data_IF_301876034726
#
_entry.id   IF_301876034726
#
_cell.length_a   1.000
_cell.length_b   1.000
_cell.length_c   1.000
_cell.angle_alpha   90.00
_cell.angle_beta   90.00
_cell.angle_gamma   90.00
#
_symmetry.space_group_name_H-M   'P 1'
#
loop_
_entity.id
_entity.type
_entity.pdbx_description
1 polymer ?
#
# COMPACT_ATOMS: atom_id res chain seq x y z
N UNK A 1 6.58 29.91 -9.44
CA UNK A 1 5.28 28.79 -8.47
C UNK A 1 6.15 29.90 -7.36
N UNK A 2 5.13 30.53 -6.25
CA UNK A 2 5.32 29.99 -5.15
C UNK A 2 5.15 29.05 -4.33
N UNK A 3 6.29 28.73 -3.07
CA UNK A 3 6.26 27.41 -2.92
C UNK A 3 5.11 27.42 -1.01
N UNK A 4 5.13 26.50 -1.13
CA UNK A 4 3.29 26.33 -0.01
C UNK A 4 4.96 26.72 1.43
N UNK A 5 4.35 27.48 2.09
CA UNK A 5 5.29 27.02 3.52
C UNK A 5 3.90 27.39 4.63
N UNK A 6 4.90 26.87 5.43
CA UNK A 6 4.23 26.52 6.95
C UNK A 6 3.58 28.04 7.35
N UNK A 7 2.85 27.99 8.56
CA UNK A 7 2.45 29.27 9.14
C UNK A 7 3.77 29.71 9.88
N UNK A 8 5.07 28.93 10.11
CA UNK A 8 6.57 29.59 10.72
C UNK A 8 7.18 29.71 9.40
N UNK A 9 6.84 29.17 8.08
CA UNK A 9 7.71 29.50 7.58
C UNK A 9 8.84 28.45 6.86
N UNK A 10 8.50 26.95 7.14
CA UNK A 10 9.22 26.21 6.53
C UNK A 10 8.08 25.83 5.28
N UNK A 11 9.40 25.10 4.87
CA UNK A 11 8.83 24.33 3.24
C UNK A 11 7.74 23.36 3.59
N UNK A 12 6.58 23.52 2.89
CA UNK A 12 5.81 21.88 3.16
C UNK A 12 6.38 20.93 3.04
N UNK A 13 6.73 20.70 1.58
CA UNK A 13 7.73 19.27 1.03
C UNK A 13 8.36 19.20 1.74
N UNK A 14 8.99 19.62 2.57
CA UNK A 14 10.05 19.15 3.43
C UNK A 14 9.82 18.67 4.74
N UNK A 15 8.74 19.67 5.16
CA UNK A 15 7.98 18.87 6.49
C UNK A 15 7.47 17.79 6.05
N UNK A 16 6.46 17.30 5.56
CA UNK A 16 5.92 16.58 5.00
C UNK A 16 7.11 15.24 4.45
N UNK A 17 8.00 15.41 3.87
CA UNK A 17 9.53 14.74 3.89
C UNK A 17 10.08 14.24 5.21
N UNK A 18 10.27 14.79 5.91
CA UNK A 18 10.57 15.08 7.05
C UNK A 18 9.54 13.65 8.09
N UNK A 19 8.34 14.17 8.45
CA UNK A 19 7.28 13.46 9.30
C UNK A 19 7.21 12.10 8.43
N UNK A 20 7.71 11.47 7.43
CA UNK A 20 7.79 10.31 6.98
C UNK A 20 9.23 9.72 7.17
N UNK A 21 10.37 10.51 6.71
CA UNK A 21 11.43 10.14 7.05
C UNK A 21 11.73 9.93 8.84
N UNK A 22 11.32 10.24 9.63
CA UNK A 22 11.23 10.07 10.89
C UNK A 22 10.24 9.35 11.36
N UNK A 23 9.06 9.22 10.77
CA UNK A 23 8.09 8.24 11.05
C UNK A 23 9.11 6.54 11.21
N UNK A 24 9.51 6.84 9.41
CA UNK A 24 10.47 5.59 9.33
C UNK A 24 11.63 4.81 10.14
N UNK A 25 11.99 5.86 10.60
CA UNK A 25 13.23 5.69 12.05
C UNK A 25 12.90 5.73 13.24
N UNK A 26 11.40 5.74 13.64
CA UNK A 26 10.95 5.94 14.83
C UNK A 26 11.61 6.76 16.13
N UNK A 27 11.61 8.44 15.14
CA UNK A 27 11.84 9.37 15.59
C UNK A 27 11.05 10.15 15.55
N UNK A 28 10.24 9.90 17.33
CA UNK A 28 9.01 10.49 17.68
C UNK A 28 9.06 12.31 17.61
N UNK A 29 9.92 12.68 18.14
CA UNK A 29 10.24 14.07 18.37
C UNK A 29 9.93 14.75 16.95
N UNK A 30 10.63 14.34 15.95
CA UNK A 30 10.84 15.01 14.51
C UNK A 30 9.97 14.99 13.44
N UNK A 31 9.11 13.79 13.56
CA UNK A 31 7.76 13.51 13.18
C UNK A 31 6.64 14.00 13.80
N UNK A 32 6.63 14.64 15.35
CA UNK A 32 5.41 15.19 15.65
C UNK A 32 6.28 16.60 15.47
N UNK A 33 7.19 17.60 15.45
CA UNK A 33 7.59 18.85 15.20
C UNK A 33 7.31 18.52 13.68
N UNK A 34 7.76 17.87 12.66
CA UNK A 34 7.12 18.00 11.23
C UNK A 34 5.35 18.21 11.22
N UNK A 35 4.59 16.93 12.18
CA UNK A 35 3.63 17.15 11.73
C UNK A 35 2.56 18.46 12.59
N UNK A 36 3.35 19.10 13.59
CA UNK A 36 3.02 20.19 14.04
C UNK A 36 2.93 21.48 13.25
N UNK A 37 3.70 21.39 12.10
CA UNK A 37 4.05 22.43 11.29
C UNK A 37 3.15 22.44 10.23
N UNK A 38 2.66 21.29 9.67
CA UNK A 38 1.50 21.03 8.90
C UNK A 38 0.40 20.80 9.55
N UNK A 39 -0.30 20.98 10.64
CA UNK A 39 -1.30 19.97 11.04
C UNK A 39 -2.49 21.52 10.55
N UNK A 40 -2.22 22.57 10.55
CA UNK A 40 -3.32 23.98 10.42
C UNK A 40 -3.00 24.07 8.70
N UNK A 41 -2.61 24.61 8.04
CA UNK A 41 -2.43 24.86 6.92
C UNK A 41 -2.46 24.33 5.71
N UNK A 42 -2.44 22.77 6.09
CA UNK A 42 -1.65 21.65 5.16
C UNK A 42 -2.75 20.09 6.05
N UNK A 43 -3.18 20.21 6.87
CA UNK A 43 -3.84 19.34 8.03
C UNK A 43 -4.41 17.62 6.73
N UNK A 44 -5.17 17.66 5.81
CA UNK A 44 -5.21 17.11 4.60
C UNK A 44 -4.09 16.26 4.04
N UNK A 45 -3.04 16.86 3.77
CA UNK A 45 -1.83 16.70 3.29
C UNK A 45 -0.87 15.28 4.28
N UNK A 46 -1.08 16.02 5.26
CA UNK A 46 -0.33 15.24 6.31
C UNK A 46 -1.63 14.20 6.84
N UNK A 47 -2.51 14.38 6.94
CA UNK A 47 -3.13 12.62 6.65
C UNK A 47 -3.12 11.53 6.02
N UNK A 48 -3.32 12.40 4.35
CA UNK A 48 -3.07 11.28 3.51
C UNK A 48 -1.97 10.84 3.30
N UNK A 49 -0.68 11.42 3.85
CA UNK A 49 0.82 11.11 4.12
C UNK A 49 0.71 9.53 4.86
N UNK A 50 0.46 9.83 6.22
CA UNK A 50 0.28 8.88 6.86
C UNK A 50 -0.23 7.69 6.70
N UNK A 51 -1.89 8.08 6.57
CA UNK A 51 -1.93 6.80 5.36
C UNK A 51 -1.06 5.78 4.22
N UNK A 52 -0.12 7.01 3.66
CA UNK A 52 0.42 6.35 2.62
C UNK A 52 1.75 6.26 3.46
N UNK A 53 2.19 5.99 4.33
CA UNK A 53 3.06 5.71 5.04
C UNK A 53 2.70 4.39 5.92
N UNK A 54 1.65 4.09 6.68
CA UNK A 54 0.92 2.89 7.12
C UNK A 54 0.94 1.56 5.89
N UNK A 55 0.92 2.21 4.91
CA UNK A 55 0.66 1.18 3.47
C UNK A 55 2.23 0.79 3.45
N UNK A 56 2.86 1.60 3.23
CA UNK A 56 4.39 1.67 2.44
C UNK A 56 5.75 1.58 3.36
N UNK A 57 5.93 1.83 4.58
CA UNK A 57 6.76 1.55 5.72
C UNK A 57 6.63 1.26 6.67
N UNK A 58 5.01 0.25 7.28
CA UNK A 58 4.87 -0.49 8.26
C UNK A 58 4.74 -1.78 7.52
N UNK A 59 4.97 -2.44 8.69
CA UNK A 59 4.77 -4.01 8.75
C UNK A 59 3.18 -4.33 8.78
N UNK A 60 2.79 -5.22 8.33
CA UNK A 60 1.23 -5.67 9.12
C UNK A 60 0.10 -4.85 9.24
N UNK A 61 -0.87 -5.41 9.84
CA UNK A 61 -2.48 -4.38 10.13
C UNK A 61 -1.62 -3.51 10.94
N UNK A 62 -2.52 -2.01 10.20
CA UNK A 62 -1.88 -1.07 10.95
C UNK A 62 -3.24 0.21 10.42
N UNK A 63 -2.90 0.38 9.37
CA UNK A 63 -3.81 1.05 7.96
C UNK A 63 -5.43 1.31 8.89
N UNK A 64 -5.84 0.25 9.11
CA UNK A 64 -6.99 0.66 9.94
C UNK A 64 -7.28 1.55 11.31
N UNK A 65 -6.22 1.33 11.94
CA UNK A 65 -6.21 2.14 13.12
C UNK A 65 -5.79 3.89 12.97
N UNK A 66 -5.34 3.83 11.77
CA UNK A 66 -4.79 5.31 11.36
C UNK A 66 -5.53 6.20 10.22
N UNK A 67 -6.52 5.24 9.70
CA UNK A 67 -7.74 5.36 9.12
C UNK A 67 -8.71 5.47 9.96
N UNK A 68 -9.12 5.18 11.69
CA UNK A 68 -10.17 5.38 12.42
C UNK A 68 -9.90 6.78 13.00
N UNK A 69 -8.60 7.09 13.04
CA UNK A 69 -7.83 8.00 13.88
C UNK A 69 -7.99 9.66 12.81
N UNK A 70 -8.03 9.40 11.52
CA UNK A 70 -8.14 10.35 10.82
C UNK A 70 -9.32 10.82 10.25
N UNK A 71 -10.53 9.85 10.78
CA UNK A 71 -12.00 9.91 11.27
C UNK A 71 -12.14 10.32 12.00
N UNK A 72 -12.01 10.27 12.77
CA UNK A 72 -12.52 11.08 14.53
C UNK A 72 -11.64 12.45 14.00
N UNK A 73 -10.43 12.95 14.27
CA UNK A 73 -10.29 14.15 13.57
C UNK A 73 -11.07 15.01 12.74
N UNK A 74 -11.75 14.28 11.63
CA UNK A 74 -12.69 14.93 10.52
C UNK A 74 -14.05 15.20 11.41
N UNK A 75 -14.12 14.73 12.36
CA UNK A 75 -15.58 14.97 12.78
C UNK A 75 -15.93 15.68 14.01
N UNK A 76 -14.47 15.90 14.82
CA UNK A 76 -13.88 16.85 15.69
C UNK A 76 -12.52 17.32 15.43
N UNK A 77 -11.70 18.13 15.27
CA UNK A 77 -10.22 18.52 14.84
C UNK A 77 -9.45 18.67 16.09
N UNK A 78 -8.98 16.92 16.98
CA UNK A 78 -8.46 17.00 17.76
C UNK A 78 -6.75 16.74 17.56
N UNK A 79 -5.64 17.76 17.71
CA UNK A 79 -4.48 17.14 18.00
C UNK A 79 -4.22 16.07 18.35
N UNK A 80 -4.77 15.84 19.53
CA UNK A 80 -4.28 14.55 19.92
C UNK A 80 -4.57 12.91 18.77
N UNK A 81 -5.38 13.10 17.79
CA UNK A 81 -5.81 12.15 16.78
C UNK A 81 -4.03 11.64 16.32
N UNK A 82 -3.94 13.09 15.81
CA UNK A 82 -2.47 13.57 15.04
C UNK A 82 -0.96 12.86 16.06
N UNK A 83 -1.28 13.17 17.18
CA UNK A 83 -0.55 13.18 17.78
C UNK A 83 -0.19 10.86 18.57
N UNK A 84 -1.17 10.70 18.57
CA UNK A 84 -1.59 9.12 18.42
C UNK A 84 -1.22 8.19 17.34
N UNK A 85 -1.74 9.15 15.90
CA UNK A 85 -1.12 8.69 14.83
C UNK A 85 0.24 8.51 14.39
N UNK A 86 0.90 9.95 14.96
CA UNK A 86 2.76 9.82 14.80
C UNK A 86 3.51 8.62 15.80
N UNK A 87 2.73 8.44 16.85
CA UNK A 87 3.22 7.72 17.96
C UNK A 87 2.99 6.02 17.26
N UNK A 88 2.05 6.07 16.98
CA UNK A 88 1.46 4.47 16.04
C UNK A 88 2.75 4.47 15.51
N UNK A 89 2.88 4.64 14.20
CA UNK A 89 3.24 5.05 13.18
C UNK A 89 4.67 4.95 13.54
N UNK A 90 5.46 5.38 14.58
CA UNK A 90 7.06 5.39 14.99
C UNK A 90 7.35 4.39 15.85
N UNK A 91 5.99 3.44 16.25
CA UNK A 91 6.57 2.64 17.25
C UNK A 91 6.03 1.49 16.20
N UNK A 92 5.43 1.06 15.70
CA UNK A 92 4.98 -0.22 15.03
C UNK A 92 6.38 -0.40 14.07
N UNK A 93 6.54 -1.84 13.83
CA UNK A 93 7.52 -2.45 13.05
C UNK A 93 7.09 -2.06 11.95
N UNK A 94 8.46 -2.01 11.06
CA UNK A 94 8.77 -1.49 9.79
C UNK A 94 9.20 -2.44 8.83
N UNK A 95 8.63 -2.32 7.90
CA UNK A 95 8.94 -3.36 6.79
C UNK A 95 8.55 -2.26 5.38
N UNK A 96 9.15 -2.64 3.87
CA UNK A 96 8.61 -1.88 2.88
C UNK A 96 8.14 -3.01 1.64
N UNK A 97 7.93 -4.01 1.87
CA UNK A 97 7.62 -5.04 1.35
C UNK A 97 6.68 -4.71 -0.34
N UNK A 98 5.35 -4.08 0.42
CA UNK A 98 4.29 -3.36 -0.35
C UNK A 98 4.91 -2.29 -1.32
N UNK A 99 6.16 -1.38 -0.77
CA UNK A 99 6.88 -0.72 -1.96
C UNK A 99 7.91 -1.50 -3.02
N UNK A 100 8.34 -2.47 -2.43
CA UNK A 100 9.42 -2.68 -3.37
C UNK A 100 8.63 -3.74 -4.38
N UNK A 101 7.10 -4.58 -3.65
CA UNK A 101 6.63 -5.42 -4.77
C UNK A 101 5.67 -4.57 -5.78
N UNK A 102 5.38 -3.04 -5.53
CA UNK A 102 4.78 -2.29 -6.62
C UNK A 102 5.58 -1.83 -7.06
N UNK A 103 7.06 -1.55 -7.12
CA UNK A 103 8.18 -1.36 -8.56
C UNK A 103 8.27 -2.73 -8.69
N UNK A 104 8.68 -3.38 -7.95
CA UNK A 104 9.20 -4.46 -8.99
C UNK A 104 8.32 -5.25 -9.64
N UNK A 105 7.56 -5.93 -9.61
CA UNK A 105 6.24 -6.54 -9.84
C UNK A 105 5.21 -5.67 -10.36
N UNK A 106 4.72 -4.99 -9.92
CA UNK A 106 3.33 -4.33 -10.59
C UNK A 106 3.69 -3.60 -11.28
N UNK A 107 5.03 -2.63 -11.77
CA UNK A 107 5.13 -1.54 -12.24
C UNK A 107 6.02 -1.71 -13.83
N UNK A 108 6.69 -3.20 -13.27
CA UNK A 108 7.23 -3.64 -14.58
C UNK A 108 7.37 -4.76 -14.35
N UNK A 109 5.68 -5.23 -14.69
CA UNK A 109 4.98 -6.74 -14.38
C UNK A 109 5.75 -7.67 -15.46
N UNK A 110 5.64 -9.23 -14.98
CA UNK A 110 5.94 -10.04 -15.45
C UNK A 110 5.63 -11.78 -15.47
N UNK A 111 4.96 -12.61 -16.25
CA UNK A 111 4.20 -13.75 -15.62
C UNK A 111 5.24 -14.84 -16.85
N UNK A 112 5.13 -15.68 -15.92
CA UNK A 112 5.63 -17.29 -16.40
C UNK A 112 4.25 -18.14 -16.78
N UNK A 113 3.24 -17.48 -16.92
CA UNK A 113 1.99 -18.76 -17.99
C UNK A 113 1.68 -19.57 -16.85
N UNK A 114 2.17 -19.94 -15.82
CA UNK A 114 2.14 -21.24 -15.51
C UNK A 114 0.98 -21.74 -14.70
N UNK A 115 -0.14 -20.71 -14.02
CA UNK A 115 -0.95 -20.58 -13.57
C UNK A 115 -2.05 -20.39 -14.69
N UNK A 116 -2.89 -21.43 -14.47
CA UNK A 116 -3.90 -21.45 -14.99
C UNK A 116 -5.40 -21.04 -14.50
N UNK A 117 -6.62 -20.93 -15.10
CA UNK A 117 -7.92 -20.70 -14.36
C UNK A 117 -9.29 -21.51 -14.82
N UNK A 118 -9.94 -22.35 -14.65
CA UNK A 118 -10.96 -23.65 -15.31
C UNK A 118 -12.12 -22.38 -15.05
N UNK A 119 -12.85 -23.19 -16.05
CA UNK A 119 -14.38 -22.68 -16.40
C UNK A 119 -15.49 -22.38 -14.95
N UNK A 120 -15.17 -23.48 -14.67
CA UNK A 120 -15.93 -23.79 -13.17
C UNK A 120 -15.51 -22.79 -11.80
N UNK A 121 -13.79 -22.64 -12.09
CA UNK A 121 -13.56 -21.33 -11.08
C UNK A 121 -13.89 -20.03 -11.41
N UNK A 122 -13.95 -19.90 -12.49
CA UNK A 122 -14.33 -18.60 -12.82
C UNK A 122 -15.82 -18.18 -13.09
N UNK A 123 -17.03 -19.18 -12.93
CA UNK A 123 -18.18 -19.20 -12.56
C UNK A 123 -18.35 -18.85 -11.58
N UNK A 124 -17.35 -20.11 -10.48
CA UNK A 124 -17.99 -19.68 -8.63
C UNK A 124 -17.43 -18.77 -8.18
N UNK A 125 -15.77 -17.67 -8.68
CA UNK A 125 -15.78 -16.51 -8.20
C UNK A 125 -16.62 -15.58 -8.55
N UNK A 126 -16.95 -15.75 -10.11
CA UNK A 126 -18.10 -14.49 -10.43
C UNK A 126 -19.09 -14.59 -9.27
N UNK A 127 -19.90 -16.02 -9.44
CA UNK A 127 -20.93 -15.98 -8.41
C UNK A 127 -20.65 -15.45 -7.43
N UNK A 128 -19.56 -15.37 -6.42
CA UNK A 128 -19.91 -15.28 -4.96
C UNK A 128 -19.46 -13.64 -5.29
N UNK A 129 -18.88 -12.97 -6.09
CA UNK A 129 -18.66 -11.30 -6.20
C UNK A 129 -19.76 -10.51 -6.97
N UNK A 130 -20.48 -11.09 -7.54
CA UNK A 130 -21.91 -10.44 -8.25
C UNK A 130 -23.25 -10.95 -7.31
N UNK A 131 -23.30 -11.61 -6.25
CA UNK A 131 -24.38 -12.07 -5.26
C UNK A 131 -24.56 -10.84 -3.96
N UNK A 132 -23.33 -10.74 -3.99
CA UNK A 132 -22.57 -9.18 -2.80
C UNK A 132 -22.82 -10.54 -1.04
N UNK A 133 -22.71 -11.35 -1.17
CA UNK A 133 -22.78 -12.19 -0.28
C UNK A 133 -20.93 -11.57 0.71
N UNK A 134 -20.34 -10.94 -0.68
CA UNK A 134 -18.75 -10.32 0.64
C UNK A 134 -19.10 -9.20 0.88
N UNK A 135 -20.05 -8.40 0.38
CA UNK A 135 -20.05 -6.80 0.53
C UNK A 135 -21.40 -6.28 1.36
N UNK A 136 -21.24 -6.83 2.70
CA UNK A 136 -22.18 -6.45 4.08
C UNK A 136 -22.09 -4.95 4.62
N UNK A 137 -21.38 -4.38 3.91
CA UNK A 137 -20.38 -3.31 4.55
C UNK A 137 -20.93 -2.07 3.76
N UNK A 138 -21.96 -1.50 3.46
CA UNK A 138 -22.07 -0.29 2.98
C UNK A 138 -21.46 0.30 1.17
N UNK A 139 -21.49 -0.29 0.80
CA UNK A 139 -20.42 0.49 -0.66
C UNK A 139 -21.91 0.22 -1.47
N UNK A 140 -22.70 1.52 -2.10
CA UNK A 140 -23.33 1.41 -3.14
C UNK A 140 -23.36 0.55 -3.66
N UNK A 141 -24.64 0.10 -4.34
CA UNK A 141 -24.74 -0.95 -5.65
C UNK A 141 -24.80 -0.01 -7.50
N UNK A 142 -22.99 -0.35 -7.35
CA UNK A 142 -22.84 0.25 -8.51
C UNK A 142 -23.37 -0.64 -9.76
N UNK A 143 -23.66 -0.07 -10.82
CA UNK A 143 -23.89 -0.78 -12.02
C UNK A 143 -22.26 -1.16 -12.37
N UNK A 144 -21.70 -2.53 -12.72
CA UNK A 144 -20.82 -3.01 -13.23
C UNK A 144 -20.81 -2.57 -14.99
N UNK A 145 -21.83 -3.04 -15.01
CA UNK A 145 -22.12 -2.99 -17.49
C UNK A 145 -21.88 -1.90 -17.51
N UNK A 146 -21.73 -0.92 -17.66
CA UNK A 146 -21.56 0.20 -18.38
C UNK A 146 -22.36 0.66 -19.58
N UNK A 147 -23.39 0.01 -19.75
CA UNK A 147 -24.37 -0.48 -20.68
C UNK A 147 -26.09 -0.17 -20.03
N UNK A 148 -26.21 0.82 -19.66
CA UNK A 148 -27.85 1.03 -19.30
C UNK A 148 -28.04 2.51 -18.81
N UNK A 149 -28.39 3.41 -19.63
CA UNK A 149 -29.16 4.37 -19.71
C UNK A 149 -30.62 3.34 -20.25
N UNK A 150 -31.31 2.41 -19.45
CA UNK A 150 -32.31 1.71 -19.33
C UNK A 150 -33.46 3.18 -19.16
N UNK A 151 -33.85 3.62 -19.77
CA UNK A 151 -35.02 4.06 -19.74
C UNK A 151 -36.02 3.27 -18.30
N UNK A 152 -36.93 4.47 -17.95
CA UNK A 152 -37.51 3.85 -16.36
C UNK A 152 -38.53 3.34 -17.03
N UNK A 153 -38.73 2.93 -18.32
CA UNK A 153 -40.29 1.93 -19.02
C UNK A 153 -40.06 0.88 -19.68
N UNK A 154 -38.59 0.37 -19.31
CA UNK A 154 -38.61 -0.83 -19.80
C UNK A 154 -38.08 -2.01 -19.11
N UNK A 155 -39.60 -2.02 -18.20
CA UNK A 155 -39.73 -3.30 -17.04
C UNK A 155 -40.51 -4.65 -18.32
N UNK A 156 -39.45 -5.03 -18.95
CA UNK A 156 -40.07 -6.52 -19.55
C UNK A 156 -39.38 -7.73 -18.30
N UNK A 157 -39.95 -8.29 -17.27
CA UNK A 157 -39.82 -9.87 -16.60
C UNK A 157 -37.89 -10.11 -17.28
N UNK A 158 -37.56 -10.27 -16.34
CA UNK A 158 -36.58 -10.99 -16.96
C UNK A 158 -36.86 -12.72 -16.29
N UNK A 159 -36.94 -13.43 -16.60
CA UNK A 159 -36.97 -15.06 -16.39
C UNK A 159 -35.70 -15.66 -16.25
N UNK A 160 -35.61 -15.95 -14.72
CA UNK A 160 -34.56 -16.89 -14.32
C UNK A 160 -33.78 -17.58 -15.30
N UNK A 161 -33.09 -17.40 -16.39
CA UNK A 161 -32.57 -18.15 -17.34
C UNK A 161 -30.73 -17.48 -17.48
N UNK A 162 -30.43 -19.09 -17.47
CA UNK A 162 -28.33 -19.10 -17.08
C UNK A 162 -28.34 -18.01 -18.30
N UNK A 163 -26.90 -16.89 -17.53
CA UNK A 163 -26.66 -15.80 -18.47
C UNK A 163 -25.37 -16.49 -18.81
N UNK A 164 -24.71 -17.02 -20.00
CA UNK A 164 -23.71 -17.95 -20.07
C UNK A 164 -22.57 -16.57 -19.92
N UNK A 165 -20.96 -16.58 -19.62
CA UNK A 165 -20.45 -15.46 -19.86
C UNK A 165 -19.78 -15.00 -21.40
N UNK A 166 -19.86 -13.96 -21.32
CA UNK A 166 -19.06 -13.63 -22.38
C UNK A 166 -17.28 -14.03 -22.65
N UNK A 167 -17.33 -14.00 -23.98
CA UNK A 167 -15.27 -14.69 -23.88
C UNK A 167 -14.62 -13.43 -23.06
N UNK A 168 -14.68 -12.15 -23.65
CA UNK A 168 -14.36 -10.78 -22.42
C UNK A 168 -14.35 -11.30 -20.82
N UNK A 169 -15.41 -11.86 -20.47
CA UNK A 169 -15.70 -12.31 -18.96
C UNK A 169 -14.95 -13.09 -18.45
N UNK A 170 -15.06 -14.43 -19.07
CA UNK A 170 -14.44 -15.14 -19.14
C UNK A 170 -12.56 -14.52 -19.12
N UNK A 171 -12.31 -14.18 -19.83
CA UNK A 171 -10.62 -13.66 -19.42
C UNK A 171 -10.90 -12.72 -18.22
N UNK A 172 -11.90 -12.19 -17.98
CA UNK A 172 -11.20 -10.96 -16.88
C UNK A 172 -11.27 -11.57 -15.72
N UNK A 173 -12.04 -12.29 -15.44
CA UNK A 173 -12.65 -13.06 -14.11
C UNK A 173 -11.43 -14.37 -14.54
N UNK A 174 -10.78 -14.53 -15.11
CA UNK A 174 -9.76 -16.00 -15.14
C UNK A 174 -8.97 -15.10 -14.84
N UNK A 175 -8.34 -13.65 -15.03
CA UNK A 175 -7.39 -13.22 -14.21
C UNK A 175 -7.71 -13.20 -12.82
N UNK A 176 -8.83 -13.08 -12.44
CA UNK A 176 -8.92 -12.48 -11.08
C UNK A 176 -8.74 -14.38 -10.32
N UNK A 177 -9.02 -15.16 -10.82
CA UNK A 177 -9.00 -16.80 -10.71
C UNK A 177 -7.29 -16.70 -10.17
N UNK A 178 -6.54 -16.38 -11.35
CA UNK A 178 -5.57 -16.64 -11.34
C UNK A 178 -4.59 -15.74 -10.40
N UNK A 179 -4.72 -14.65 -10.45
CA UNK A 179 -4.37 -14.02 -9.02
C UNK A 179 -4.63 -14.55 -7.51
N UNK A 180 -5.47 -15.13 -7.27
CA UNK A 180 -5.84 -15.79 -6.17
C UNK A 180 -5.36 -17.15 -5.83
N UNK A 181 -4.88 -17.74 -6.97
CA UNK A 181 -3.72 -18.87 -7.17
C UNK A 181 -2.32 -18.28 -6.71
N UNK A 182 -2.05 -17.50 -7.57
CA UNK A 182 -0.97 -16.87 -7.86
C UNK A 182 -0.33 -16.53 -5.90
N UNK A 183 -1.81 -15.67 -5.26
CA UNK A 183 -1.19 -15.53 -3.63
C UNK A 183 -0.94 -16.71 -2.63
N UNK A 184 -2.06 -17.84 -3.17
CA UNK A 184 -1.85 -18.74 -2.29
C UNK A 184 -0.52 -19.71 -3.11
N UNK A 185 -0.11 -19.71 -3.68
CA UNK A 185 1.26 -20.08 -4.39
C UNK A 185 2.49 -19.26 -4.11
N UNK A 186 2.22 -18.36 -3.77
CA UNK A 186 3.40 -16.90 -3.44
C UNK A 186 4.52 -16.87 -4.57
N UNK A 187 3.56 -16.58 -5.79
CA UNK A 187 4.08 -16.35 -6.88
C UNK A 187 4.17 -15.10 -7.38
N UNK A 188 4.88 -13.98 -6.95
CA UNK A 188 5.67 -12.76 -6.88
C UNK A 188 5.08 -12.08 -8.63
N UNK A 189 6.16 -12.73 -9.41
CA UNK A 189 5.53 -12.66 -10.49
C UNK A 189 4.37 -12.56 -11.09
N UNK A 190 3.58 -13.61 -11.04
CA UNK A 190 2.32 -13.62 -11.47
C UNK A 190 1.16 -12.69 -10.89
N UNK A 191 1.15 -12.83 -9.35
CA UNK A 191 0.76 -11.48 -8.78
C UNK A 191 0.35 -10.27 -8.97
N UNK A 192 1.82 -9.97 -9.58
CA UNK A 192 2.05 -8.89 -10.30
C UNK A 192 1.50 -8.37 -11.36
N UNK A 193 1.79 -9.29 -12.14
CA UNK A 193 1.03 -9.44 -13.70
C UNK A 193 -0.83 -9.70 -13.44
N UNK A 194 -1.05 -9.84 -13.24
CA UNK A 194 -2.63 -9.86 -13.21
C UNK A 194 -2.83 -8.62 -12.28
N UNK A 195 -2.24 -8.05 -11.29
CA UNK A 195 -2.21 -6.82 -10.62
C UNK A 195 -2.42 -5.40 -12.02
N UNK A 196 -1.83 -6.03 -12.77
CA UNK A 196 -0.98 -4.63 -13.27
C UNK A 196 -2.08 -5.10 -14.51
N UNK A 197 -2.73 -5.70 -14.61
CA UNK A 197 -3.97 -5.95 -15.86
C UNK A 197 -4.99 -5.14 -15.23
N UNK A 198 -5.27 -5.75 -13.98
CA UNK A 198 -6.69 -5.19 -13.31
C UNK A 198 -6.92 -3.94 -12.92
N UNK A 199 -5.40 -3.26 -12.29
CA UNK A 199 -5.90 -2.41 -11.41
C UNK A 199 -5.73 -0.90 -12.28
N UNK A 200 -5.67 -1.24 -14.00
CA UNK A 200 -5.40 -0.16 -15.14
C UNK A 200 -7.03 0.15 -14.92
N UNK A 201 -7.95 -0.31 -15.08
CA UNK A 201 -9.47 -0.72 -15.99
C UNK A 201 -10.13 -1.36 -14.67
N UNK A 202 -9.79 -2.13 -13.64
CA UNK A 202 -10.76 -3.00 -12.96
C UNK A 202 -10.15 -3.28 -11.69
N UNK A 203 -9.85 -1.35 -10.88
CA UNK A 203 -9.20 -1.69 -9.85
C UNK A 203 -10.59 -2.07 -8.69
N UNK A 204 -11.95 -1.47 -8.89
CA UNK A 204 -12.24 -2.32 -7.96
C UNK A 204 -13.16 -2.99 -7.51
N UNK A 205 -12.83 -4.36 -8.74
CA UNK A 205 -12.72 -5.48 -9.21
C UNK A 205 -11.56 -6.39 -8.51
N UNK A 206 -10.67 -5.71 -8.58
CA UNK A 206 -8.88 -5.94 -7.70
C UNK A 206 -9.68 -6.14 -6.61
N UNK A 207 -10.16 -4.81 -5.92
CA UNK A 207 -10.48 -5.19 -4.79
C UNK A 207 -11.51 -5.57 -3.95
N UNK A 208 -12.08 -6.59 -4.86
CA UNK A 208 -13.20 -7.12 -4.66
C UNK A 208 -12.64 -8.46 -4.56
N UNK A 209 -11.74 -9.10 -5.56
CA UNK A 209 -10.54 -10.05 -5.10
C UNK A 209 -10.29 -10.31 -3.86
N UNK A 210 -9.79 -9.19 -3.65
CA UNK A 210 -8.63 -9.62 -2.49
C UNK A 210 -10.03 -9.24 -1.14
N UNK A 211 -11.24 -8.95 -1.17
CA UNK A 211 -11.78 -9.40 -0.30
C UNK A 211 -12.52 -10.57 -0.42
N UNK A 212 -12.85 -10.94 -1.04
CA UNK A 212 -13.13 -12.35 -1.40
C UNK A 212 -12.40 -13.22 -0.29
N UNK A 213 -10.94 -13.24 -0.97
CA UNK A 213 -9.61 -14.23 -1.09
C UNK A 213 -9.20 -13.89 0.91
N UNK A 214 -9.45 -12.94 1.16
CA UNK A 214 -9.28 -12.56 2.81
C UNK A 214 -10.33 -13.10 3.81
N UNK A 215 -11.77 -13.10 3.00
CA UNK A 215 -13.05 -13.46 3.66
C UNK A 215 -12.93 -14.80 3.30
N UNK A 216 -12.41 -15.73 3.10
CA UNK A 216 -11.83 -17.43 2.84
C UNK A 216 -10.98 -17.25 3.89
N UNK A 217 -10.16 -16.69 4.17
CA UNK A 217 -9.23 -16.99 5.35
C UNK A 217 -9.80 -17.20 6.90
N UNK A 218 -9.36 -18.35 7.72
CA UNK A 218 -9.27 -18.16 9.06
C UNK A 218 -8.82 -16.64 10.08
N UNK A 219 -8.57 -16.07 9.52
CA UNK A 219 -7.95 -14.57 10.04
C UNK A 219 -8.46 -12.99 9.56
N UNK A 220 -9.44 -12.92 11.02
CA UNK A 220 -10.33 -11.53 10.71
C UNK A 220 -10.16 -10.37 10.69
N UNK A 221 -8.83 -10.40 11.21
CA UNK A 221 -7.82 -9.24 11.33
C UNK A 221 -7.46 -8.71 10.04
N UNK A 222 -6.84 -9.41 8.73
CA UNK A 222 -6.70 -9.13 7.47
C UNK A 222 -7.36 -8.79 7.12
N UNK A 223 -8.73 -8.89 6.73
CA UNK A 223 -9.97 -8.77 5.86
C UNK A 223 -10.50 -7.41 6.50
N UNK A 224 -10.58 -6.74 8.30
CA UNK A 224 -10.63 -5.48 8.34
C UNK A 224 -9.63 -4.82 7.97
N UNK A 225 -7.82 -5.04 7.37
CA UNK A 225 -7.28 -4.11 7.23
C UNK A 225 -7.30 -4.13 5.62
N UNK A 226 -7.78 -4.96 4.78
CA UNK A 226 -8.05 -5.16 3.60
C UNK A 226 -9.13 -4.07 2.88
N UNK A 227 -10.26 -4.12 3.92
CA UNK A 227 -11.49 -3.29 4.11
C UNK A 227 -10.65 -1.46 4.35
N UNK A 228 -9.90 -1.96 5.04
CA UNK A 228 -9.18 0.35 5.61
C UNK A 228 -8.70 0.39 4.25
N UNK A 229 -7.52 -0.48 3.66
CA UNK A 229 -6.72 -0.15 2.68
C UNK A 229 -7.55 0.26 1.37
N UNK A 230 -8.41 -0.48 1.04
CA UNK A 230 -9.82 -0.28 -0.02
C UNK A 230 -10.33 1.41 0.38
N UNK A 231 -10.85 1.77 1.61
CA UNK A 231 -11.11 2.81 2.20
C UNK A 231 -10.47 3.95 1.73
N UNK A 232 -8.73 3.72 2.45
CA UNK A 232 -7.74 4.84 2.29
C UNK A 232 -7.21 5.03 0.74
N UNK A 233 -7.19 3.61 0.01
CA UNK A 233 -7.06 3.88 -1.60
C UNK A 233 -8.01 4.96 -2.28
N UNK A 234 -9.21 4.91 -1.63
CA UNK A 234 -10.26 5.67 -2.26
C UNK A 234 -10.40 6.74 -2.02
N UNK A 235 -10.07 7.17 -0.23
CA UNK A 235 -9.35 8.74 -0.15
C UNK A 235 -8.53 9.79 -0.95
N UNK A 236 -7.17 8.77 -1.45
CA UNK A 236 -5.77 9.33 -1.60
C UNK A 236 -5.57 8.99 -3.05
N UNK A 237 -6.44 8.76 -3.46
CA UNK A 237 -6.34 8.61 -5.07
C UNK A 237 -7.65 8.72 -5.35
N UNK A 238 -8.33 9.12 -4.56
CA UNK A 238 -9.73 9.98 -5.47
C UNK A 238 -9.12 10.93 -6.38
N UNK A 239 -8.41 12.08 -6.45
CA UNK A 239 -8.60 13.10 -7.44
C UNK A 239 -7.04 12.90 -8.27
N UNK A 240 -6.53 11.79 -8.38
CA UNK A 240 -5.57 11.13 -9.38
C UNK A 240 -6.08 10.49 -11.01
N UNK A 241 -5.16 11.34 -11.54
CA UNK A 241 -5.08 10.54 -12.89
C UNK A 241 -4.74 8.85 -12.86
N UNK A 242 -3.58 9.17 -12.18
CA UNK A 242 -2.43 8.06 -11.99
C UNK A 242 -2.77 7.75 -11.04
N UNK A 243 -3.67 6.62 -10.49
CA UNK A 243 -3.36 6.10 -8.82
C UNK A 243 -2.44 5.42 -8.39
N UNK A 244 -1.64 5.78 -7.51
CA UNK A 244 -0.67 4.83 -6.38
C UNK A 244 -0.98 3.68 -5.95
N UNK A 245 0.04 2.33 -6.42
CA UNK A 245 -0.34 1.27 -6.20
C UNK A 245 -0.06 0.38 -4.67
N UNK A 246 0.67 1.94 -3.63
CA UNK A 246 1.07 1.10 -2.73
C UNK A 246 0.06 0.14 -1.92
N UNK A 247 -1.44 0.78 -2.12
CA UNK A 247 -2.63 0.30 -1.25
C UNK A 247 -2.36 -1.33 -1.62
N UNK A 248 -3.03 -1.52 -2.70
CA UNK A 248 -3.47 -2.91 -3.64
C UNK A 248 -2.16 -3.67 -3.50
N UNK A 249 -0.88 -3.24 -3.19
CA UNK A 249 0.62 -3.81 -2.74
C UNK A 249 0.55 -4.52 -1.46
N UNK A 250 0.30 -3.42 -0.80
CA UNK A 250 0.31 -3.80 0.98
C UNK A 250 -0.61 -4.78 0.84
N UNK A 251 -1.93 -4.97 0.86
CA UNK A 251 -3.37 -5.65 0.58
C UNK A 251 -2.34 -7.09 0.21
N UNK A 252 -1.97 -7.49 -1.43
CA UNK A 252 -1.09 -8.19 -2.11
C UNK A 252 -0.38 -9.03 -1.09
N UNK A 253 0.60 -8.52 -0.34
CA UNK A 253 1.60 -8.77 0.34
C UNK A 253 1.15 -9.26 1.57
N UNK A 254 -0.16 -8.47 2.54
CA UNK A 254 -0.43 -8.98 3.45
C UNK A 254 -1.00 -10.13 3.22
N UNK A 255 -1.75 -10.83 2.19
CA UNK A 255 -2.29 -11.58 1.46
C UNK A 255 -1.22 -12.88 1.75
N UNK A 256 -0.54 -12.62 0.85
CA UNK A 256 0.74 -13.39 0.98
C UNK A 256 1.38 -13.98 2.08
N UNK A 257 1.52 -13.09 3.03
CA UNK A 257 2.01 -13.23 4.51
C UNK A 257 1.12 -14.26 5.46
N UNK A 258 -0.13 -13.73 4.99
CA UNK A 258 -1.34 -14.73 5.65
C UNK A 258 -1.47 -16.23 5.22
N UNK A 259 -0.72 -16.32 4.74
CA UNK A 259 -0.59 -17.92 4.17
C UNK A 259 0.73 -18.76 4.32
N UNK A 260 2.14 -17.51 4.37
CA UNK A 260 2.67 -18.20 4.90
C UNK A 260 3.22 -18.14 6.41
N UNK A 261 3.63 -20.02 6.43
CA UNK A 261 3.78 -20.35 7.97
C UNK A 261 4.81 -19.19 8.89
N UNK A 262 6.12 -18.85 8.20
CA UNK A 262 7.13 -17.88 8.87
C UNK A 262 6.29 -16.84 9.39
N UNK A 263 5.21 -16.31 9.04
CA UNK A 263 4.36 -15.18 9.71
C UNK A 263 3.20 -15.58 10.55
N UNK A 264 3.58 -15.84 12.41
CA UNK A 264 2.77 -16.48 13.37
C UNK A 264 1.47 -15.34 13.53
N UNK A 265 2.18 -14.02 13.41
CA UNK A 265 1.40 -12.98 13.74
C UNK A 265 1.53 -12.42 12.27
N UNK A 266 0.62 -10.96 12.29
CA UNK A 266 0.34 -10.03 11.44
C UNK A 266 0.31 -8.64 11.71
N UNK A 267 0.02 -8.48 13.14
CA UNK A 267 -0.27 -6.86 13.99
C UNK A 267 1.27 -6.48 13.78
N UNK A 268 1.33 -5.22 13.69
CA UNK A 268 2.50 -4.08 13.27
C UNK A 268 3.09 -4.02 14.58
N UNK A 269 2.48 -4.41 15.82
CA UNK A 269 2.62 -4.42 17.30
C UNK A 269 1.76 -4.69 18.12
N UNK A 270 2.40 -5.56 19.08
CA UNK A 270 1.64 -6.11 20.27
C UNK A 270 -0.29 -5.20 20.84
N UNK A 271 0.25 -3.60 20.72
CA UNK A 271 -0.93 -2.80 21.10
C UNK A 271 -2.25 -2.82 19.95
N UNK A 272 -2.34 -3.38 18.87
CA UNK A 272 -3.09 -3.32 17.77
C UNK A 272 -3.94 -5.05 17.79
N UNK A 273 -5.02 -4.61 17.90
CA UNK A 273 -6.49 -5.89 18.39
C UNK A 273 -6.68 -6.41 16.73
N UNK A 274 -6.90 -7.74 16.38
CA UNK A 274 -7.59 -8.13 15.27
C UNK A 274 -9.19 -7.78 15.70
N UNK A 275 -9.48 -7.86 16.90
CA UNK A 275 -11.28 -7.19 16.86
C UNK A 275 -11.69 -5.61 17.37
N UNK A 276 -10.12 -5.39 17.58
CA UNK A 276 -10.76 -3.48 18.42
C UNK A 276 -9.96 -2.91 18.10
N UNK A 277 -10.52 -1.39 17.87
CA UNK A 277 -9.65 -0.09 17.67
C UNK A 277 -8.69 -0.54 19.44
N UNK A 278 -7.63 0.37 18.85
CA UNK A 278 -6.66 0.90 20.05
C UNK A 278 -7.49 1.70 21.13
N UNK A 279 -7.44 1.33 22.33
CA UNK A 279 -7.85 1.91 23.59
C UNK A 279 -6.89 2.63 24.17
N UNK A 280 -6.76 4.37 23.44
CA UNK A 280 -5.66 5.38 23.54
C UNK A 280 -5.76 5.50 24.95
N UNK A 281 -7.16 5.18 25.70
CA UNK A 281 -7.22 6.05 27.12
C UNK A 281 -6.12 5.32 27.94
N UNK A 282 -5.50 4.19 27.77
CA UNK A 282 -4.32 3.26 28.26
C UNK A 282 -3.19 4.23 28.24
N UNK A 283 -2.70 4.86 27.65
CA UNK A 283 -1.61 5.57 26.63
C UNK A 283 -0.95 6.92 27.18
N UNK A 284 0.17 7.39 27.56
CA UNK A 284 0.30 9.22 27.82
C UNK A 284 0.84 8.94 26.47
N UNK A 285 0.79 9.76 25.90
CA UNK A 285 1.42 10.38 23.92
C UNK A 285 1.51 12.11 24.24
N UNK A 286 2.81 11.87 24.10
CA UNK A 286 3.63 13.54 23.98
C UNK A 286 2.40 14.13 22.89
N UNK A 287 1.95 15.20 23.78
CA UNK A 287 1.38 16.42 22.13
C UNK A 287 2.41 16.67 21.18
N UNK A 288 2.04 16.66 19.70
CA UNK A 288 2.57 17.12 18.92
C UNK A 288 3.04 18.46 18.70
N UNK A 289 2.81 19.87 19.49
CA UNK A 289 2.94 21.20 19.99
C UNK A 289 4.19 21.19 20.81
N UNK A 290 4.06 20.29 21.62
CA UNK A 290 5.98 20.19 22.67
C UNK A 290 6.97 19.57 22.13
N UNK A 291 6.68 18.77 20.67
CA UNK A 291 7.99 18.01 20.14
C UNK A 291 8.62 19.69 19.18
N UNK A 292 9.95 19.40 19.51
CA UNK A 292 11.04 20.41 19.16
C UNK A 292 11.93 19.80 18.58
N UNK A 293 12.16 20.82 16.84
CA UNK A 293 13.25 20.41 16.24
C UNK A 293 14.67 20.84 17.05
N UNK A 294 15.33 19.67 17.00
CA UNK A 294 17.13 19.92 17.73
C UNK A 294 17.40 20.98 17.11
N UNK A 295 18.02 22.38 17.29
CA UNK A 295 19.11 23.55 16.77
C UNK A 295 18.41 24.16 15.56
N UNK A 296 16.60 23.80 15.21
CA UNK A 296 16.12 24.58 14.60
C UNK A 296 16.72 24.01 13.20
N UNK A 297 17.43 23.15 13.21
CA UNK A 297 18.22 23.11 11.47
C UNK A 297 17.08 21.43 11.04
N UNK A 298 17.00 21.56 9.92
CA UNK A 298 16.59 20.01 9.66
C UNK A 298 17.42 19.36 9.04
N UNK A 299 17.25 17.85 9.29
CA UNK A 299 18.26 17.21 9.33
C UNK A 299 18.58 16.73 7.88
N UNK A 300 19.99 16.43 7.60
CA UNK A 300 20.47 16.05 6.30
C UNK A 300 19.36 15.16 5.71
N UNK A 301 19.50 14.03 6.51
CA UNK A 301 18.19 12.83 5.83
C UNK A 301 16.69 13.08 5.73
N UNK A 302 16.64 14.36 5.92
CA UNK A 302 15.15 14.85 5.22
C UNK A 302 15.45 14.99 3.41
N UNK A 303 16.52 15.44 2.91
CA UNK A 303 16.67 15.59 1.71
C UNK A 303 16.91 14.47 0.41
N UNK A 304 16.24 13.97 -0.13
CA UNK A 304 16.46 13.36 -0.94
C UNK A 304 16.57 14.02 -2.58
N UNK A 305 16.15 12.50 -3.60
CA UNK A 305 16.05 12.90 -5.15
C UNK A 305 14.66 13.78 -5.35
N UNK A 306 13.45 13.59 -4.80
CA UNK A 306 12.37 14.35 -4.54
C UNK A 306 12.04 15.64 -3.96
N UNK A 307 13.44 16.07 -3.14
CA UNK A 307 13.18 17.16 -2.18
C UNK A 307 14.57 18.20 -3.37
N UNK A 308 13.65 19.57 -3.51
CA UNK A 308 14.79 20.41 -4.18
C UNK A 308 16.03 20.47 -3.76
N UNK A 309 16.57 20.96 -2.56
CA UNK A 309 17.64 20.79 -1.87
C UNK A 309 18.61 19.42 -2.06
N UNK A 310 17.59 18.01 -2.00
CA UNK A 310 18.37 16.80 -2.19
C UNK A 310 18.58 16.90 -3.72
N UNK A 311 18.06 17.39 -4.73
CA UNK A 311 17.88 17.36 -6.29
C UNK A 311 19.77 18.04 -6.55
N UNK A 312 19.77 19.46 -5.96
CA UNK A 312 20.72 20.12 -5.90
C UNK A 312 21.91 19.80 -5.93
N UNK A 313 22.29 18.60 -4.51
CA UNK A 313 23.21 17.97 -3.84
C UNK A 313 23.11 16.79 -4.87
N UNK A 314 22.67 16.03 -6.02
CA UNK A 314 22.86 15.49 -6.51
C UNK A 314 22.39 14.07 -6.72
N UNK A 315 21.56 13.53 -5.35
CA UNK A 315 21.10 12.52 -4.87
C UNK A 315 20.48 11.87 -5.91
N UNK A 316 20.47 10.45 -5.65
CA UNK A 316 19.89 10.49 -7.05
C UNK A 316 18.74 8.92 -6.66
N UNK A 317 17.61 8.30 -7.13
CA UNK A 317 16.92 7.46 -7.19
C UNK A 317 17.35 6.55 -5.63
N UNK A 318 18.92 5.62 -6.33
CA UNK A 318 19.93 4.72 -5.79
C UNK A 318 19.57 5.06 -4.50
N UNK A 319 20.18 6.21 -4.26
CA UNK A 319 20.70 6.99 -2.81
C UNK A 319 19.59 6.81 -1.83
N UNK A 320 18.47 7.33 -2.46
CA UNK A 320 16.88 6.60 -1.32
C UNK A 320 16.55 5.49 -1.35
N UNK A 321 16.71 5.05 -2.56
CA UNK A 321 16.00 3.32 -1.97
C UNK A 321 17.18 2.57 -0.47
N UNK A 322 18.57 2.60 -1.20
CA UNK A 322 19.52 2.18 0.00
C UNK A 322 19.55 2.83 1.25
N UNK A 323 19.78 4.23 1.58
CA UNK A 323 19.32 5.35 2.51
C UNK A 323 18.26 4.38 3.72
N UNK A 324 17.19 5.04 3.01
CA UNK A 324 15.69 4.71 3.59
C UNK A 324 15.40 2.95 3.98
N UNK A 325 15.74 2.18 3.07
CA UNK A 325 15.76 0.68 3.59
C UNK A 325 16.39 1.00 4.59
N UNK A 326 18.29 1.21 4.89
CA UNK A 326 18.61 0.98 5.91
C UNK A 326 17.98 1.72 7.60
N UNK A 327 16.90 2.92 6.97
CA UNK A 327 16.66 3.53 7.75
C UNK A 327 15.65 2.83 8.77
N UNK A 328 14.72 1.57 8.08
CA UNK A 328 13.33 1.16 8.84
C UNK A 328 14.10 0.48 10.65
N UNK A 329 13.25 1.35 11.18
CA UNK A 329 13.22 1.12 12.79
C UNK A 329 11.98 1.08 13.50
N UNK A 330 11.57 0.33 14.12
CA UNK A 330 11.75 -0.76 14.53
C UNK A 330 11.89 -1.90 13.18
N UNK A 331 12.78 -2.37 12.50
CA UNK A 331 12.67 -3.23 11.42
C UNK A 331 12.27 -4.94 11.35
N UNK A 332 11.28 -5.10 10.91
CA UNK A 332 10.68 -6.13 11.11
C UNK A 332 10.86 -6.99 9.70
N UNK A 333 12.24 -7.80 9.45
CA UNK A 333 12.53 -8.70 8.17
C UNK A 333 11.15 -9.37 7.41
N UNK A 334 10.92 -9.72 6.39
CA UNK A 334 10.27 -10.23 5.27
C UNK A 334 11.13 -10.60 4.11
N UNK A 335 10.09 -10.32 3.01
CA UNK A 335 10.48 -11.13 1.87
C UNK A 335 11.22 -10.57 0.93
N UNK A 336 11.54 -9.14 1.24
CA UNK A 336 12.56 -8.57 0.11
C UNK A 336 13.16 -6.87 0.92
N UNK A 337 13.80 -7.35 2.00
CA UNK A 337 14.74 -6.84 2.95
C UNK A 337 16.16 -6.69 2.24
N UNK A 338 16.40 -7.61 1.72
CA UNK A 338 17.50 -7.97 0.69
C UNK A 338 17.39 -8.19 -0.32
N UNK A 339 16.34 -7.88 -1.25
CA UNK A 339 15.86 -8.09 -2.51
C UNK A 339 16.20 -6.72 -3.22
N UNK A 340 16.92 -7.39 -4.41
CA UNK A 340 17.34 -6.31 -5.73
C UNK A 340 16.37 -5.94 -6.29
N UNK A 341 16.76 -4.41 -6.47
CA UNK A 341 15.64 -3.24 -7.29
C UNK A 341 15.80 -3.46 -8.76
N UNK A 342 16.22 -4.19 -9.49
CA UNK A 342 17.01 -4.50 -10.61
C UNK A 342 16.29 -4.68 -11.79
N UNK A 343 15.05 -4.88 -11.66
CA UNK A 343 13.55 -5.01 -12.32
C UNK A 343 13.09 -3.52 -12.81
N UNK A 344 13.07 -2.80 -11.53
CA UNK A 344 12.62 -1.44 -11.70
C UNK A 344 13.22 -0.78 -12.47
N UNK A 345 15.06 -0.92 -11.96
CA UNK A 345 15.89 0.33 -12.58
C UNK A 345 16.75 -0.46 -14.11
N UNK A 346 16.23 -1.47 -14.04
CA UNK A 346 16.29 -1.87 -15.86
C UNK A 346 15.25 -1.29 -16.78
N UNK A 347 14.14 -1.09 -16.55
CA UNK A 347 12.86 -0.37 -16.55
C UNK A 347 13.80 1.17 -16.85
N UNK A 348 13.82 1.49 -15.72
CA UNK A 348 14.36 2.84 -15.59
C UNK A 348 15.43 3.12 -16.95
N UNK A 349 16.40 2.35 -16.81
CA UNK A 349 17.45 2.50 -18.08
C UNK A 349 16.67 2.42 -19.36
N UNK A 350 15.62 1.70 -19.81
CA UNK A 350 15.06 1.67 -20.87
C UNK A 350 14.22 2.38 -21.28
N UNK A 351 13.82 3.44 -20.16
CA UNK A 351 12.76 4.19 -20.33
C UNK A 351 13.84 5.58 -20.51
N UNK A 352 15.07 5.39 -20.47
CA UNK A 352 16.37 6.52 -20.05
C UNK A 352 16.08 7.78 -18.88
N UNK A 353 15.70 7.03 -18.26
CA UNK A 353 15.28 7.70 -16.64
C UNK A 353 16.95 7.94 -16.14
N UNK A 354 17.71 6.76 -16.16
CA UNK A 354 19.13 6.40 -15.47
C UNK A 354 19.92 6.17 -16.60
N UNK A 355 20.88 6.36 -16.81
CA UNK A 355 22.03 5.98 -17.97
C UNK A 355 22.95 4.80 -17.24
N UNK A 356 23.76 4.09 -17.74
CA UNK A 356 24.40 3.09 -17.66
C UNK A 356 25.56 3.42 -16.56
N UNK A 357 26.07 4.43 -16.42
CA UNK A 357 26.96 5.11 -14.96
C UNK A 357 25.99 4.79 -13.50
N UNK A 358 24.90 5.44 -13.55
CA UNK A 358 24.41 5.41 -12.65
C UNK A 358 23.77 4.04 -12.07
N UNK A 359 23.39 2.49 -13.34
CA UNK A 359 22.76 1.81 -13.42
C UNK A 359 24.54 0.43 -12.67
N UNK A 360 25.50 1.18 -12.86
CA UNK A 360 26.58 0.33 -12.32
C UNK A 360 26.71 -0.14 -11.01
N UNK A 361 26.29 0.56 -9.93
CA UNK A 361 26.01 0.46 -8.36
C UNK A 361 24.76 -0.73 -7.98
N UNK A 362 23.77 -0.61 -8.91
CA UNK A 362 22.73 -1.28 -8.95
C UNK A 362 22.89 -3.08 -9.71
N UNK A 363 23.87 -3.20 -10.34
CA UNK A 363 24.32 -4.21 -10.83
C UNK A 363 25.00 -4.75 -10.47
N UNK A 364 25.84 -4.34 -9.44
CA UNK A 364 26.83 -4.57 -8.32
C UNK A 364 26.14 -5.30 -7.10
N UNK A 365 25.25 -4.74 -6.77
CA UNK A 365 24.18 -5.23 -5.69
C UNK A 365 23.30 -6.55 -6.32
N UNK A 366 22.94 -6.59 -7.44
CA UNK A 366 22.01 -7.43 -8.20
C UNK A 366 22.72 -8.74 -8.22
N UNK A 367 24.01 -8.71 -8.36
CA UNK A 367 25.23 -10.02 -8.43
C UNK A 367 25.26 -11.09 -7.04
N UNK A 368 24.69 -10.25 -5.89
CA UNK A 368 24.46 -10.87 -4.41
C UNK A 368 22.90 -11.01 -3.71
N UNK A 369 22.45 -10.01 -4.96
CA UNK A 369 20.77 -9.89 -4.10
C UNK A 369 19.84 -10.40 -5.03
N UNK A 370 18.61 -11.42 -5.31
CA UNK A 370 18.04 -11.99 -5.81
C UNK A 370 16.85 -10.73 -5.97
N UNK A 371 16.06 -10.49 -7.33
CA UNK A 371 15.19 -10.24 -7.58
C UNK A 371 14.00 -10.11 -6.88
N UNK A 372 13.68 -11.48 -7.11
CA UNK A 372 12.39 -12.51 -6.66
C UNK A 372 13.22 -13.65 -5.63
N UNK A 373 13.27 -12.99 -4.38
CA UNK A 373 14.12 -13.99 -3.36
C UNK A 373 12.58 -14.86 -2.94
N UNK A 374 11.92 -15.22 -3.49
CA UNK A 374 10.23 -15.77 -2.93
C UNK A 374 10.21 -17.14 -3.60
N UNK A 375 10.46 -16.95 -4.68
CA UNK A 375 11.01 -18.42 -5.46
C UNK A 375 11.89 -19.40 -4.64
N UNK A 376 12.54 -19.34 -4.31
CA UNK A 376 13.54 -19.86 -3.85
C UNK A 376 12.88 -20.81 -2.51
N UNK A 377 12.23 -20.15 -2.01
CA UNK A 377 11.36 -20.98 -1.08
C UNK A 377 10.10 -22.05 -1.62
N UNK A 378 9.53 -21.72 -2.75
CA UNK A 378 8.56 -22.49 -3.54
C UNK A 378 9.70 -24.01 -4.08
N UNK A 379 10.89 -23.77 -4.27
CA UNK A 379 11.55 -25.07 -4.65
C UNK A 379 12.02 -25.87 -3.60
N UNK A 380 12.47 -25.12 -2.43
CA UNK A 380 13.00 -26.02 -1.54
C UNK A 380 11.63 -27.10 -0.82
N UNK A 381 10.58 -26.45 -0.47
CA UNK A 381 9.34 -27.08 -0.30
C UNK A 381 9.18 -28.39 -1.06
N UNK A 382 9.54 -28.76 -2.35
CA UNK A 382 9.39 -29.45 -3.41
C UNK A 382 10.70 -30.95 -3.23
#
# INVERSE_FOLDING_TARGET
MAYPYTDTGYNMYDMISMLQKAIRRGYYEDAGFAANQVKNSYRKVMWNRMLVISAEDCYGVVTKEILWLKEQDEKSKHDDNISRAVALLCRVEKNRDACYFACNFVLVSRTNGMIQASKSEIEKLKGRIDSGDIINTESAKYDRSGFSQISLFDYKYIKDGELSLSDENYELYGDCVILQKAISKLDMDEIGYRMDLLRRNNRELLWDVFIDYASNLSKKNVLDEINALKNTDSIVNAKKTEKDEIFISKAAILLCQSNDEDYEHLEATSIISPDNTIDWSKFKIKPIESCVLQEDDIPEWVYDCHTLKGKRMGKTDWDMTTTEQKALYPLHRCYFDDGSWIYSYQQDLIDGVINEEQMKPILEYAKTHKANPVDDRILSNK
#
